data_IF_508866498281
#
_entry.id   IF_508866498281
#
_cell.length_a   1.000
_cell.length_b   1.000
_cell.length_c   1.000
_cell.angle_alpha   90.00
_cell.angle_beta   90.00
_cell.angle_gamma   90.00
#
_symmetry.space_group_name_H-M   'P 1'
#
loop_
_entity.id
_entity.type
_entity.pdbx_description
1 polymer ?
#
# COMPACT_ATOMS: atom_id res chain seq x y z
N UNK A 1 -32.49 -22.23 51.25
CA UNK A 1 -31.95 -22.12 52.38
C UNK A 1 -31.89 -20.78 53.33
N UNK A 2 -32.68 -21.10 54.33
CA UNK A 2 -32.95 -19.80 55.25
C UNK A 2 -31.68 -19.84 56.69
N UNK A 3 -31.03 -19.08 56.83
CA UNK A 3 -29.77 -18.52 57.92
C UNK A 3 -30.55 -17.86 58.86
N UNK A 4 -29.98 -17.37 59.65
CA UNK A 4 -30.00 -17.33 60.72
C UNK A 4 -29.01 -16.35 61.02
N UNK A 5 -28.85 -15.14 61.25
CA UNK A 5 -27.58 -14.75 61.58
C UNK A 5 -27.53 -13.73 62.32
N UNK A 6 -26.93 -13.78 63.62
CA UNK A 6 -26.42 -12.20 64.72
C UNK A 6 -25.53 -11.08 63.83
N UNK A 7 -26.09 -9.95 63.65
CA UNK A 7 -25.20 -8.97 63.49
C UNK A 7 -24.40 -8.64 65.15
N UNK A 8 -23.11 -8.75 64.47
CA UNK A 8 -22.11 -8.27 64.90
C UNK A 8 -21.41 -7.17 65.18
N UNK A 9 -20.66 -6.70 64.32
CA UNK A 9 -20.46 -4.80 64.63
C UNK A 9 -20.73 -4.72 62.86
N UNK A 10 -20.97 -3.24 62.65
CA UNK A 10 -21.58 -3.06 61.99
C UNK A 10 -21.21 -1.70 61.36
N UNK A 11 -20.32 -1.17 60.62
CA UNK A 11 -19.52 -0.19 59.90
C UNK A 11 -20.23 0.27 58.69
N UNK A 12 -20.02 1.43 57.71
CA UNK A 12 -20.26 2.72 57.11
C UNK A 12 -20.16 1.85 55.37
N UNK A 13 -19.34 0.22 55.64
CA UNK A 13 -19.02 -0.05 54.33
C UNK A 13 -19.49 -1.80 54.58
N UNK A 14 -18.88 -2.19 55.77
CA UNK A 14 -18.84 -3.69 55.78
C UNK A 14 -19.70 -3.96 57.38
N UNK A 15 -20.65 -4.72 57.10
CA UNK A 15 -21.10 -5.61 58.47
C UNK A 15 -20.64 -6.96 58.80
N UNK A 16 -20.38 -7.09 60.02
CA UNK A 16 -19.88 -8.70 60.61
C UNK A 16 -21.03 -9.82 61.21
N UNK A 17 -21.72 -10.36 60.17
CA UNK A 17 -22.76 -11.42 60.24
C UNK A 17 -21.56 -12.54 61.34
N UNK A 18 -22.58 -13.22 61.98
CA UNK A 18 -21.79 -14.40 62.83
C UNK A 18 -22.91 -15.53 62.98
N UNK A 19 -22.83 -16.90 62.57
CA UNK A 19 -23.72 -17.63 62.94
C UNK A 19 -24.03 -18.32 63.89
N UNK A 20 -24.49 -19.48 64.53
CA UNK A 20 -24.79 -20.18 65.31
C UNK A 20 -23.42 -21.22 65.53
N UNK A 21 -22.68 -21.88 64.33
CA UNK A 21 -21.63 -22.54 64.72
C UNK A 21 -20.72 -21.63 64.72
N UNK A 22 -20.51 -20.18 65.15
CA UNK A 22 -19.45 -19.46 65.26
C UNK A 22 -18.44 -19.04 63.83
N UNK A 23 -19.29 -19.03 62.55
CA UNK A 23 -18.63 -18.51 61.50
C UNK A 23 -18.77 -16.93 61.63
N UNK A 24 -17.66 -16.41 61.28
CA UNK A 24 -17.54 -14.92 60.82
C UNK A 24 -18.06 -14.75 59.06
N UNK A 25 -18.86 -13.87 58.30
CA UNK A 25 -19.31 -13.25 57.28
C UNK A 25 -19.17 -12.30 57.47
N UNK A 26 -18.47 -11.73 56.84
CA UNK A 26 -18.45 -9.85 56.47
C UNK A 26 -19.52 -9.90 54.95
N UNK A 27 -19.93 -8.98 55.19
CA UNK A 27 -21.27 -8.79 54.48
C UNK A 27 -21.48 -7.32 54.06
N UNK A 28 -21.34 -6.73 53.45
CA UNK A 28 -21.92 -5.20 52.72
C UNK A 28 -23.18 -4.81 53.44
N UNK A 29 -22.62 -3.31 54.16
CA UNK A 29 -23.95 -3.17 55.19
C UNK A 29 -24.76 -2.34 54.14
N UNK A 30 -24.74 -1.94 52.81
CA UNK A 30 -25.75 -1.47 52.14
C UNK A 30 -26.84 -2.50 51.75
N UNK A 31 -26.44 -3.99 52.16
CA UNK A 31 -27.05 -4.84 51.66
C UNK A 31 -28.24 -5.72 52.38
N UNK A 32 -27.88 -5.06 53.77
CA UNK A 32 -28.77 -5.20 54.74
C UNK A 32 -30.06 -3.85 55.18
N UNK A 33 -30.90 -4.33 55.89
CA UNK A 33 -32.38 -3.19 56.29
C UNK A 33 -31.66 -1.94 57.03
N UNK A 34 -32.35 -0.75 56.71
CA UNK A 34 -31.57 0.29 57.03
C UNK A 34 -31.66 0.42 58.42
N UNK A 35 -32.30 0.05 59.52
CA UNK A 35 -32.52 -0.41 60.79
C UNK A 35 -31.86 -1.34 61.71
N UNK A 36 -30.89 -1.50 60.76
CA UNK A 36 -30.08 -2.86 61.58
C UNK A 36 -28.90 -1.92 62.39
N UNK A 37 -29.15 -3.05 63.76
CA UNK A 37 -27.94 -2.23 64.66
C UNK A 37 -26.80 -4.00 65.00
N UNK A 38 -25.85 -3.77 65.74
CA UNK A 38 -25.50 -5.07 66.58
C UNK A 38 -26.26 -5.20 67.75
N UNK A 39 -26.37 -7.06 67.32
CA UNK A 39 -27.23 -7.84 68.29
C UNK A 39 -28.09 -8.20 67.36
N UNK A 40 -28.79 -7.00 66.30
CA UNK A 40 -30.06 -7.69 65.82
C UNK A 40 -29.67 -9.07 64.97
N UNK A 41 -30.54 -9.57 64.53
CA UNK A 41 -31.06 -10.83 63.80
C UNK A 41 -31.54 -10.74 62.46
N UNK A 42 -30.73 -11.70 61.61
CA UNK A 42 -31.22 -11.07 60.10
C UNK A 42 -31.91 -12.76 59.62
N UNK A 43 -32.61 -12.85 58.78
CA UNK A 43 -32.99 -14.45 58.17
C UNK A 43 -32.63 -14.13 56.67
N UNK A 44 -31.09 -14.51 56.04
CA UNK A 44 -31.32 -14.38 54.87
C UNK A 44 -31.52 -15.39 54.27
N UNK A 45 -32.43 -15.60 53.29
CA UNK A 45 -32.95 -16.83 52.54
C UNK A 45 -32.37 -16.62 50.86
N UNK A 46 -30.82 -17.57 50.83
CA UNK A 46 -30.55 -18.12 50.07
C UNK A 46 -30.76 -18.36 49.17
N UNK A 47 -31.11 -18.59 47.70
CA UNK A 47 -31.66 -19.97 46.91
C UNK A 47 -31.20 -18.90 45.58
N UNK A 48 -30.77 -20.47 44.66
CA UNK A 48 -30.55 -20.58 43.16
C UNK A 48 -31.41 -19.96 42.30
N UNK A 49 -31.79 -18.60 41.54
CA UNK A 49 -32.41 -18.08 40.94
C UNK A 49 -31.53 -18.58 39.75
N UNK A 50 -32.15 -19.52 38.71
CA UNK A 50 -31.95 -20.53 37.39
C UNK A 50 -32.34 -19.85 36.02
N UNK A 51 -33.80 -19.24 36.65
CA UNK A 51 -34.61 -18.06 35.98
C UNK A 51 -33.33 -16.90 35.62
N UNK A 52 -32.90 -16.36 36.28
CA UNK A 52 -31.67 -15.21 36.04
C UNK A 52 -30.59 -16.03 35.35
N UNK A 53 -30.00 -16.88 35.52
CA UNK A 53 -28.89 -17.69 35.30
C UNK A 53 -29.30 -18.24 33.88
N UNK A 54 -30.00 -18.89 33.18
CA UNK A 54 -31.00 -18.61 32.01
C UNK A 54 -30.98 -17.53 31.06
N UNK A 55 -31.02 -16.73 31.31
CA UNK A 55 -31.08 -15.33 31.15
C UNK A 55 -29.88 -14.99 30.89
N UNK A 56 -28.77 -14.59 32.09
CA UNK A 56 -27.78 -14.54 31.37
C UNK A 56 -26.72 -14.95 30.60
N UNK A 57 -26.83 -16.74 30.44
CA UNK A 57 -26.51 -17.62 29.26
C UNK A 57 -26.92 -17.45 28.05
N UNK A 58 -28.25 -16.60 28.07
CA UNK A 58 -28.89 -16.32 27.30
C UNK A 58 -28.25 -15.14 26.11
N UNK A 59 -28.15 -14.06 27.15
CA UNK A 59 -27.49 -13.08 26.78
C UNK A 59 -25.61 -12.74 26.58
N UNK A 60 -25.27 -13.74 26.99
CA UNK A 60 -23.25 -14.07 27.13
C UNK A 60 -24.11 -14.68 25.33
N UNK A 61 -24.86 -15.63 25.01
CA UNK A 61 -24.71 -16.70 23.69
C UNK A 61 -25.17 -15.43 22.89
N UNK A 62 -26.06 -14.70 22.77
CA UNK A 62 -26.66 -13.62 22.06
C UNK A 62 -25.14 -12.78 21.52
N UNK A 63 -24.62 -12.11 22.49
CA UNK A 63 -23.11 -11.39 22.75
C UNK A 63 -22.21 -11.76 21.82
N UNK A 64 -21.86 -12.90 22.01
CA UNK A 64 -20.63 -14.08 21.22
C UNK A 64 -20.97 -14.47 19.62
N UNK A 65 -22.51 -14.69 19.33
CA UNK A 65 -23.12 -14.51 18.17
C UNK A 65 -23.19 -13.38 17.34
N UNK A 66 -23.53 -12.05 18.01
CA UNK A 66 -23.08 -10.77 17.12
C UNK A 66 -21.66 -10.51 16.93
N UNK A 67 -20.70 -10.70 18.28
CA UNK A 67 -19.12 -10.63 17.99
C UNK A 67 -18.61 -11.54 16.64
N UNK A 68 -19.31 -12.88 16.55
CA UNK A 68 -19.01 -13.64 15.67
C UNK A 68 -19.58 -12.83 13.90
N UNK A 69 -20.48 -12.49 14.40
CA UNK A 69 -21.47 -12.28 12.97
C UNK A 69 -20.27 -10.71 12.79
N UNK A 70 -20.33 -9.49 13.49
CA UNK A 70 -19.48 -8.31 12.91
C UNK A 70 -18.24 -8.58 12.27
N UNK A 71 -17.03 -9.68 12.72
CA UNK A 71 -16.23 -9.68 12.96
C UNK A 71 -15.48 -11.19 12.28
N UNK A 72 -16.20 -12.17 12.66
CA UNK A 72 -15.94 -13.51 12.06
C UNK A 72 -16.11 -14.03 10.66
N UNK A 73 -17.03 -13.63 10.22
CA UNK A 73 -18.13 -14.16 8.72
C UNK A 73 -17.09 -13.86 7.70
N UNK A 74 -16.86 -11.99 7.65
CA UNK A 74 -16.07 -11.89 6.39
C UNK A 74 -14.57 -12.06 6.52
N UNK A 75 -14.32 -11.86 5.15
CA UNK A 75 -12.21 -11.51 5.03
C UNK A 75 -11.90 -10.80 4.08
N UNK A 76 -11.12 -9.95 4.19
CA UNK A 76 -10.56 -9.25 2.87
C UNK A 76 -10.25 -10.36 1.95
N UNK A 77 -11.23 -10.21 0.52
CA UNK A 77 -11.08 -10.77 -1.26
C UNK A 77 -9.33 -10.34 -1.28
N UNK A 78 -8.71 -11.18 -2.02
CA UNK A 78 -7.44 -10.87 -2.61
C UNK A 78 -7.98 -9.84 -3.85
N UNK A 79 -6.79 -8.97 -3.76
CA UNK A 79 -7.40 -7.83 -4.96
C UNK A 79 -7.41 -8.60 -6.65
N UNK A 80 -8.04 -8.50 -7.89
CA UNK A 80 -7.83 -8.64 -9.16
C UNK A 80 -7.84 -7.83 -9.45
N UNK A 81 -6.46 -7.89 -10.44
CA UNK A 81 -5.42 -7.23 -11.39
C UNK A 81 -5.92 -7.72 -12.71
N UNK A 82 -6.18 -6.60 -13.80
CA UNK A 82 -6.27 -6.57 -14.55
C UNK A 82 -5.63 -5.21 -16.14
N UNK A 83 -5.49 -5.70 -16.89
CA UNK A 83 -4.95 -4.95 -17.84
C UNK A 83 -5.89 -3.93 -18.67
N UNK A 84 -5.83 -2.39 -18.62
CA UNK A 84 -6.45 -1.93 -19.43
C UNK A 84 -6.22 -1.46 -20.36
N UNK A 85 -4.62 -1.47 -20.48
CA UNK A 85 -4.40 -0.99 -22.00
C UNK A 85 -2.62 -0.91 -22.05
N UNK A 86 -1.94 -1.68 -22.91
CA UNK A 86 -0.79 -1.65 -22.85
C UNK A 86 -0.27 -1.41 -24.33
N UNK A 87 0.97 -0.42 -24.37
CA UNK A 87 1.58 0.14 -25.44
C UNK A 87 2.99 -0.65 -25.59
N UNK A 88 3.66 0.41 -26.76
CA UNK A 88 5.30 -0.43 -26.75
C UNK A 88 6.16 -0.31 -25.72
N UNK A 89 6.06 1.01 -24.89
CA UNK A 89 7.06 1.23 -23.45
C UNK A 89 5.87 1.49 -22.24
N UNK A 90 5.08 1.19 -22.40
CA UNK A 90 4.19 1.36 -21.02
C UNK A 90 2.65 0.64 -21.10
N UNK A 91 2.28 -0.03 -19.78
CA UNK A 91 1.11 -0.60 -19.45
C UNK A 91 0.32 0.36 -18.13
N UNK A 92 -0.92 0.46 -18.49
CA UNK A 92 -2.03 0.61 -17.49
C UNK A 92 -2.61 -0.66 -17.07
N UNK A 93 -2.70 -0.45 -15.71
CA UNK A 93 -3.02 -2.00 -14.59
C UNK A 93 -4.52 -1.04 -14.08
N UNK A 94 -5.21 -2.16 -13.87
CA UNK A 94 -6.81 -1.48 -12.72
C UNK A 94 -7.05 -2.57 -12.35
N UNK A 95 -7.42 -2.61 -11.22
CA UNK A 95 -7.83 -3.40 -9.68
C UNK A 95 -9.67 -2.98 -9.64
N UNK A 96 -10.33 -4.16 -8.90
CA UNK A 96 -11.44 -3.96 -8.47
C UNK A 96 -11.53 -3.49 -7.45
N UNK A 97 -12.75 -2.65 -6.85
CA UNK A 97 -12.43 -2.40 -5.39
C UNK A 97 -12.36 -3.38 -4.34
N UNK A 98 -11.18 -2.98 -3.29
CA UNK A 98 -10.82 -4.25 -2.51
C UNK A 98 -11.53 -3.73 -1.21
N UNK A 99 -12.55 -5.15 -0.99
CA UNK A 99 -13.59 -5.59 0.12
C UNK A 99 -12.42 -5.66 1.05
N UNK A 100 -11.98 -5.04 2.18
CA UNK A 100 -11.31 -5.14 3.13
C UNK A 100 -12.27 -5.92 4.06
N UNK A 101 -13.81 -6.18 4.45
CA UNK A 101 -14.60 -6.68 5.43
C UNK A 101 -14.46 -5.97 6.81
N UNK A 102 -14.02 -6.09 7.80
CA UNK A 102 -13.11 -5.71 9.79
C UNK A 102 -11.87 -5.35 9.23
N UNK A 103 -10.93 -5.61 8.27
CA UNK A 103 -9.58 -5.77 8.49
C UNK A 103 -9.11 -4.02 7.81
N UNK A 104 -8.06 -3.27 8.33
CA UNK A 104 -7.53 -2.24 7.95
C UNK A 104 -6.50 -2.23 6.89
N UNK A 105 -6.98 -1.43 6.01
CA UNK A 105 -5.34 -1.29 4.41
C UNK A 105 -3.87 -1.20 5.18
N UNK A 106 -3.43 -1.64 5.59
CA UNK A 106 -1.90 -1.62 5.77
C UNK A 106 -0.94 -0.71 4.47
N UNK A 107 -0.96 -1.73 3.46
CA UNK A 107 -0.63 -1.28 2.13
C UNK A 107 -1.08 -2.23 0.80
N UNK A 108 -1.10 -1.56 -0.17
CA UNK A 108 -1.12 -2.27 -1.44
C UNK A 108 0.37 -2.00 -2.24
N UNK A 109 0.82 -3.08 -2.82
CA UNK A 109 1.75 -2.95 -3.32
C UNK A 109 2.09 -3.40 -4.74
N UNK A 110 2.45 -2.97 -5.65
CA UNK A 110 2.70 -3.30 -7.02
C UNK A 110 4.36 -4.35 -6.97
N UNK A 111 4.17 -5.56 -7.65
CA UNK A 111 5.34 -6.42 -8.42
C UNK A 111 5.45 -6.59 -9.39
N UNK A 112 6.21 -6.24 -9.92
CA UNK A 112 7.01 -6.69 -11.40
C UNK A 112 8.21 -7.62 -11.77
N UNK A 113 8.11 -8.71 -12.04
CA UNK A 113 8.66 -9.85 -12.77
C UNK A 113 9.15 -10.48 -11.15
N UNK A 114 8.45 -10.51 -10.19
CA UNK A 114 8.93 -10.68 -8.47
C UNK A 114 9.59 -9.54 -7.96
N UNK A 115 9.98 -8.36 -8.53
CA UNK A 115 10.45 -7.60 -7.67
C UNK A 115 9.23 -6.59 -7.31
N UNK A 116 10.05 -5.70 -6.59
CA UNK A 116 8.58 -4.91 -5.82
C UNK A 116 8.56 -3.21 -6.74
N UNK A 117 8.02 -3.22 -7.64
CA UNK A 117 7.87 -1.43 -8.48
C UNK A 117 7.06 -0.51 -8.06
N UNK A 118 6.41 -0.80 -6.97
CA UNK A 118 5.96 0.80 -5.67
C UNK A 118 4.81 -0.06 -5.08
N UNK A 119 4.48 1.55 -3.86
CA UNK A 119 2.92 1.36 -3.28
C UNK A 119 1.98 2.23 -4.27
N UNK A 120 1.07 1.27 -3.95
CA UNK A 120 -0.33 1.84 -4.55
C UNK A 120 -0.99 3.03 -3.42
N UNK A 121 -1.27 4.38 -3.89
CA UNK A 121 -2.27 4.94 -3.17
C UNK A 121 -3.59 4.70 -2.55
N UNK A 122 -3.93 4.94 -1.61
CA UNK A 122 -5.13 4.55 -0.99
C UNK A 122 -6.71 4.83 -2.01
N UNK A 123 -6.47 6.09 -2.48
CA UNK A 123 -7.25 7.03 -3.60
C UNK A 123 -7.29 6.11 -5.04
N UNK A 124 -6.57 5.15 -5.24
CA UNK A 124 -6.54 4.76 -6.54
C UNK A 124 -6.48 3.36 -6.71
N UNK A 125 -7.83 3.09 -8.32
CA UNK A 125 -7.97 2.06 -8.57
C UNK A 125 -7.29 1.41 -10.02
N UNK A 126 -5.96 2.39 -10.34
CA UNK A 126 -5.20 1.99 -11.17
C UNK A 126 -3.79 2.83 -11.36
N UNK A 127 -3.66 2.06 -11.99
CA UNK A 127 -1.87 2.82 -11.97
C UNK A 127 -1.29 2.64 -13.81
N UNK A 128 -0.22 3.83 -13.56
CA UNK A 128 0.65 3.66 -15.14
C UNK A 128 2.05 2.63 -15.25
N UNK A 129 2.68 1.86 -15.31
CA UNK A 129 4.02 1.59 -15.63
C UNK A 129 4.57 2.02 -17.17
N UNK A 130 5.45 3.15 -16.89
CA UNK A 130 6.41 3.42 -18.10
C UNK A 130 7.86 2.96 -17.87
N UNK A 131 8.89 2.85 -18.74
CA UNK A 131 10.03 2.49 -19.08
C UNK A 131 10.10 0.85 -19.56
N UNK A 132 9.19 0.59 -20.02
CA UNK A 132 9.14 -0.89 -20.22
C UNK A 132 9.92 -0.91 -21.92
N UNK A 133 10.72 -1.82 -22.08
CA UNK A 133 11.25 -1.85 -23.66
C UNK A 133 10.01 -3.14 -24.61
N UNK A 134 10.09 -2.54 -25.50
CA UNK A 134 9.43 -3.15 -26.80
C UNK A 134 9.25 -4.41 -27.15
N UNK A 135 8.23 -5.04 -27.44
CA UNK A 135 7.72 -6.69 -27.90
C UNK A 135 8.14 -6.96 -26.34
N UNK A 136 8.65 -6.97 -25.05
CA UNK A 136 9.45 -7.62 -24.03
C UNK A 136 8.10 -8.47 -23.13
N UNK A 137 8.23 -9.61 -22.57
CA UNK A 137 7.50 -9.83 -21.31
C UNK A 137 7.22 -9.63 -20.45
N UNK A 138 6.33 -8.96 -19.62
CA UNK A 138 6.43 -9.08 -17.79
C UNK A 138 5.22 -9.44 -17.04
N UNK A 139 5.76 -9.87 -16.18
CA UNK A 139 4.71 -10.35 -14.89
C UNK A 139 4.13 -9.54 -13.87
N UNK A 140 3.11 -8.73 -13.63
CA UNK A 140 2.66 -8.07 -12.91
C UNK A 140 1.86 -8.77 -11.87
N UNK A 141 1.68 -8.34 -10.24
CA UNK A 141 1.13 -8.60 -9.39
C UNK A 141 0.98 -7.60 -8.48
N UNK A 142 -0.56 -7.62 -7.35
CA UNK A 142 -0.53 -7.37 -6.25
C UNK A 142 0.02 -7.73 -5.17
N UNK A 143 0.35 -7.17 -4.27
CA UNK A 143 -0.05 -7.96 -2.83
C UNK A 143 -0.57 -6.57 -2.25
N UNK A 144 -1.79 -7.22 -1.56
CA UNK A 144 -2.65 -6.33 -0.24
C UNK A 144 -2.26 -6.82 1.17
N UNK A 145 -1.61 -5.99 1.92
CA UNK A 145 -1.38 -6.23 3.23
C UNK A 145 -2.41 -5.85 4.04
N UNK A 146 -3.20 -6.22 5.18
CA UNK A 146 -4.33 -5.88 5.79
C UNK A 146 -4.00 -6.31 7.21
N UNK A 147 -4.68 -5.69 8.50
CA UNK A 147 -4.43 -6.18 9.67
C UNK A 147 -5.07 -7.57 9.59
N UNK A 148 -5.71 -8.04 9.02
CA UNK A 148 -5.85 -9.86 8.68
C UNK A 148 -5.08 -10.75 8.12
N UNK A 149 -4.30 -10.24 7.70
CA UNK A 149 -3.05 -10.71 6.63
C UNK A 149 -2.35 -10.38 5.49
N UNK A 150 -1.95 -11.33 4.55
CA UNK A 150 -1.68 -10.52 3.54
C UNK A 150 -2.36 -11.30 2.23
N UNK A 151 -2.28 -10.85 1.09
CA UNK A 151 -3.04 -11.25 -0.02
C UNK A 151 -2.66 -10.69 -1.24
N UNK A 152 -2.55 -12.08 -2.14
CA UNK A 152 -2.00 -11.77 -3.83
C UNK A 152 -3.53 -11.99 -4.67
N UNK A 153 -2.69 -10.88 -5.70
CA UNK A 153 -3.46 -10.86 -7.31
C UNK A 153 -3.22 -12.09 -7.98
N UNK A 154 -3.86 -13.10 -8.52
CA UNK A 154 -3.01 -13.48 -9.56
C UNK A 154 -2.11 -12.63 -10.39
N UNK A 155 -1.20 -13.35 -11.12
CA UNK A 155 0.25 -13.23 -11.90
C UNK A 155 -0.48 -13.15 -13.14
N UNK A 156 -0.39 -11.69 -13.81
CA UNK A 156 -1.04 -11.06 -14.87
C UNK A 156 0.60 -10.72 -15.76
N UNK A 157 0.35 -11.45 -16.57
CA UNK A 157 1.52 -11.61 -18.13
C UNK A 157 1.19 -10.85 -18.70
N UNK A 158 1.73 -9.67 -19.35
CA UNK A 158 1.73 -8.80 -20.58
C UNK A 158 2.96 -8.61 -21.44
N UNK A 159 2.41 -8.50 -22.39
CA UNK A 159 3.87 -8.23 -23.43
C UNK A 159 3.71 -7.23 -23.72
N UNK A 160 4.32 -6.16 -24.01
CA UNK A 160 4.23 -4.52 -24.95
C UNK A 160 4.45 -4.75 -25.99
N UNK A 161 3.51 -3.43 -26.93
CA UNK A 161 3.67 -3.75 -28.05
C UNK A 161 5.06 -3.76 -28.70
N UNK A 162 4.42 -4.25 -30.45
CA UNK A 162 5.43 -3.66 -31.47
C UNK A 162 4.91 -3.13 -32.00
N UNK A 163 6.35 -1.66 -32.47
CA UNK A 163 6.64 -0.72 -33.18
C UNK A 163 5.06 -0.53 -34.43
N UNK A 164 4.98 -1.40 -35.06
CA UNK A 164 3.84 -1.78 -36.10
C UNK A 164 2.56 -2.33 -35.47
N UNK A 165 2.31 -2.56 -34.09
CA UNK A 165 1.15 -2.45 -33.53
C UNK A 165 0.84 -1.28 -32.69
N UNK A 166 -0.39 -0.73 -33.34
CA UNK A 166 -1.21 0.64 -33.14
C UNK A 166 -1.87 0.63 -32.21
N UNK A 167 -3.00 -0.88 -31.76
CA UNK A 167 -3.91 -1.29 -30.98
C UNK A 167 -4.15 -0.75 -29.52
N UNK A 168 -2.77 -0.42 -28.95
CA UNK A 168 -2.70 -0.06 -27.74
C UNK A 168 -2.29 1.67 -27.80
N UNK A 169 -3.01 2.45 -29.52
CA UNK A 169 -2.86 3.93 -29.33
C UNK A 169 -4.76 4.41 -29.11
N UNK A 170 -4.47 4.90 -27.33
CA UNK A 170 -5.73 5.68 -27.28
C UNK A 170 -6.27 6.93 -27.29
N UNK A 171 -6.90 7.65 -27.70
CA UNK A 171 -7.10 9.07 -28.14
C UNK A 171 -8.30 9.66 -27.53
N UNK A 172 -7.95 10.86 -27.19
CA UNK A 172 -8.63 11.97 -26.92
C UNK A 172 -8.79 13.11 -27.63
N UNK A 173 -10.24 13.62 -28.61
CA UNK A 173 -10.21 14.09 -29.56
C UNK A 173 -10.63 15.90 -28.61
N UNK A 174 -9.67 16.71 -28.66
CA UNK A 174 -9.64 18.21 -27.95
C UNK A 174 -10.73 18.82 -29.34
N UNK A 175 -10.77 20.52 -29.46
CA UNK A 175 -11.62 20.80 -29.95
C UNK A 175 -11.13 21.39 -31.50
N UNK A 176 -11.71 20.79 -32.49
CA UNK A 176 -11.43 20.82 -33.87
C UNK A 176 -12.60 20.87 -34.73
N UNK A 177 -12.78 20.60 -36.14
CA UNK A 177 -14.19 21.25 -37.08
C UNK A 177 -14.51 19.37 -36.67
N UNK A 178 -16.22 19.18 -36.97
CA UNK A 178 -16.63 17.95 -37.24
C UNK A 178 -16.18 17.13 -37.76
N UNK A 179 -16.00 17.27 -39.42
CA UNK A 179 -15.34 16.98 -40.61
C UNK A 179 -14.39 16.45 -40.25
N UNK A 180 -13.22 16.88 -39.49
CA UNK A 180 -11.94 16.32 -39.39
C UNK A 180 -11.86 15.24 -38.01
N UNK A 181 -13.03 15.56 -36.49
CA UNK A 181 -13.01 14.50 -36.12
C UNK A 181 -13.87 13.30 -36.61
N UNK A 182 -14.44 13.38 -37.69
CA UNK A 182 -15.28 12.16 -38.05
C UNK A 182 -14.04 11.72 -38.98
N UNK A 183 -13.24 12.14 -39.60
CA UNK A 183 -12.04 11.33 -40.22
C UNK A 183 -10.86 10.91 -39.52
N UNK A 184 -10.78 11.47 -38.36
CA UNK A 184 -9.58 10.84 -36.99
C UNK A 184 -10.76 9.62 -36.84
N UNK A 185 -11.30 9.94 -36.64
CA UNK A 185 -12.62 8.38 -35.65
C UNK A 185 -12.51 7.62 -36.99
N UNK A 186 -12.76 7.35 -38.37
CA UNK A 186 -12.39 6.46 -39.57
C UNK A 186 -11.34 6.42 -39.36
N UNK A 187 -9.98 6.89 -38.83
CA UNK A 187 -9.01 6.20 -39.37
C UNK A 187 -8.35 6.15 -38.21
N UNK A 188 -8.57 6.17 -37.15
CA UNK A 188 -8.44 5.56 -35.58
C UNK A 188 -8.99 4.34 -35.84
N UNK A 189 -10.02 3.75 -35.92
CA UNK A 189 -10.66 2.83 -36.25
C UNK A 189 -9.79 2.01 -37.09
N UNK A 190 -9.63 2.66 -38.42
CA UNK A 190 -8.23 1.51 -39.38
C UNK A 190 -6.96 1.34 -39.12
N UNK A 191 -6.56 1.85 -37.70
CA UNK A 191 -6.10 1.31 -37.27
C UNK A 191 -5.13 0.60 -35.76
N UNK A 192 -7.24 0.19 -36.13
CA UNK A 192 -7.34 -0.54 -34.68
C UNK A 192 -6.75 0.30 -32.90
N UNK A 193 -6.79 1.27 -33.56
CA UNK A 193 -6.78 2.44 -31.63
C UNK A 193 -7.89 2.73 -31.71
N UNK A 194 -8.27 3.44 -30.82
CA UNK A 194 -9.33 3.88 -29.47
C UNK A 194 -9.49 5.31 -29.68
N UNK A 195 -10.76 5.50 -29.77
CA UNK A 195 -11.44 6.85 -29.19
C UNK A 195 -11.81 7.01 -28.21
N UNK A 196 -11.63 8.07 -27.62
CA UNK A 196 -12.10 7.91 -25.88
C UNK A 196 -12.41 9.66 -25.55
N UNK A 197 -13.56 10.46 -25.43
CA UNK A 197 -14.26 11.78 -25.06
C UNK A 197 -13.72 12.52 -23.83
N UNK A 198 -13.11 11.41 -22.78
CA UNK A 198 -12.61 11.78 -21.80
C UNK A 198 -10.89 11.64 -21.69
N UNK A 199 -10.19 12.50 -21.31
CA UNK A 199 -8.70 12.46 -20.69
C UNK A 199 -8.51 11.17 -19.51
N UNK A 200 -7.84 9.95 -19.62
CA UNK A 200 -7.88 9.45 -18.90
C UNK A 200 -6.23 9.04 -18.66
N UNK A 201 -5.98 8.25 -17.19
CA UNK A 201 -4.84 7.35 -17.30
C UNK A 201 -4.26 6.35 -18.46
N UNK A 202 -5.34 6.14 -19.09
CA UNK A 202 -5.16 5.42 -20.54
C UNK A 202 -4.77 5.87 -21.73
N UNK A 203 -5.18 7.50 -21.39
CA UNK A 203 -5.35 7.84 -22.74
C UNK A 203 -4.12 7.85 -22.83
N UNK A 204 -3.51 7.93 -24.29
CA UNK A 204 -1.88 7.84 -24.79
C UNK A 204 -1.64 8.64 -25.31
N UNK A 205 -2.67 10.17 -26.42
CA UNK A 205 -2.26 11.16 -27.32
C UNK A 205 -3.51 11.91 -26.82
N UNK A 206 -3.45 13.39 -26.83
CA UNK A 206 -4.71 14.30 -26.85
C UNK A 206 -4.50 14.83 -28.62
N UNK A 207 -5.35 14.70 -29.30
CA UNK A 207 -5.43 15.68 -30.81
C UNK A 207 -6.64 15.95 -30.87
N UNK A 208 -5.78 17.58 -31.27
CA UNK A 208 -6.81 18.78 -31.25
C UNK A 208 -5.86 20.11 -32.62
N UNK A 209 -7.24 20.70 -33.06
CA UNK A 209 -6.45 21.91 -33.85
C UNK A 209 -6.11 23.05 -32.83
N UNK A 210 -6.65 23.18 -32.08
CA UNK A 210 -6.43 24.61 -30.86
C UNK A 210 -6.42 24.62 -29.42
N UNK A 211 -5.49 25.14 -28.76
CA UNK A 211 -4.75 24.37 -27.51
C UNK A 211 -6.21 25.27 -26.14
N UNK A 212 -7.41 24.51 -26.10
CA UNK A 212 -8.05 25.04 -25.75
C UNK A 212 -9.08 24.32 -24.91
N UNK A 213 -9.88 24.46 -23.45
CA UNK A 213 -10.58 23.87 -23.00
C UNK A 213 -10.27 22.75 -22.11
N UNK A 214 -11.00 22.17 -21.22
CA UNK A 214 -10.68 21.41 -20.02
C UNK A 214 -9.89 19.95 -20.44
N UNK A 215 -10.29 19.41 -21.75
CA UNK A 215 -9.41 18.42 -22.08
C UNK A 215 -8.03 18.67 -22.83
N UNK A 216 -7.95 19.76 -23.30
CA UNK A 216 -6.44 20.49 -23.08
C UNK A 216 -5.69 20.43 -22.14
N UNK A 217 -6.10 21.39 -20.97
CA UNK A 217 -5.53 21.48 -19.40
C UNK A 217 -5.54 20.13 -19.04
N UNK A 218 -6.11 19.51 -18.69
CA UNK A 218 -5.87 18.12 -18.19
C UNK A 218 -4.78 17.15 -19.13
N UNK A 219 -4.84 17.18 -20.39
CA UNK A 219 -4.03 16.54 -21.20
C UNK A 219 -2.62 16.54 -20.79
N UNK A 220 -2.47 18.56 -20.63
CA UNK A 220 -1.08 19.11 -20.30
C UNK A 220 -1.13 18.33 -19.04
N UNK A 221 -1.65 18.91 -17.96
CA UNK A 221 -1.51 18.13 -16.52
C UNK A 221 -1.01 16.79 -16.56
N UNK A 222 -1.11 15.86 -16.97
CA UNK A 222 -1.34 14.62 -17.18
C UNK A 222 -0.47 14.26 -18.08
N UNK A 223 0.84 14.99 -18.45
CA UNK A 223 1.96 14.96 -19.61
C UNK A 223 1.86 14.29 -20.61
N UNK A 224 0.35 14.55 -21.05
CA UNK A 224 -0.31 13.78 -22.64
C UNK A 224 0.38 14.42 -23.69
N UNK A 225 1.18 13.91 -24.67
CA UNK A 225 1.18 14.67 -25.71
C UNK A 225 0.24 15.05 -26.67
N UNK A 226 -0.11 16.15 -26.79
CA UNK A 226 -1.01 17.29 -27.55
C UNK A 226 -0.58 17.33 -28.92
N UNK A 227 -1.18 16.77 -29.86
CA UNK A 227 -0.54 16.83 -30.97
C UNK A 227 -1.86 17.19 -32.32
N UNK A 228 -1.69 17.39 -33.80
CA UNK A 228 -2.23 17.53 -34.68
C UNK A 228 -2.75 16.28 -35.57
N UNK A 229 -4.17 16.23 -36.08
CA UNK A 229 -4.61 14.94 -36.43
C UNK A 229 -3.68 14.13 -37.45
N UNK A 230 -3.25 15.00 -38.31
CA UNK A 230 -2.29 14.63 -39.17
C UNK A 230 -1.39 13.07 -38.50
N UNK A 231 -0.71 13.58 -37.19
CA UNK A 231 -0.05 12.46 -36.87
C UNK A 231 -0.77 10.82 -36.80
N UNK A 232 -2.01 10.61 -36.80
CA UNK A 232 -2.54 9.79 -37.09
C UNK A 232 -2.48 9.37 -38.69
N UNK A 233 -2.45 9.70 -39.03
CA UNK A 233 -2.68 9.91 -40.96
C UNK A 233 -0.90 8.84 -40.93
N UNK A 234 -0.22 9.68 -40.25
CA UNK A 234 1.25 9.37 -40.19
C UNK A 234 1.55 7.89 -39.81
N UNK A 235 0.89 7.76 -38.88
CA UNK A 235 1.08 6.40 -38.12
C UNK A 235 0.59 5.62 -39.44
N UNK A 236 -0.91 5.59 -39.63
CA UNK A 236 -1.18 5.09 -40.35
C UNK A 236 -0.40 4.88 -42.16
N UNK A 237 -0.17 5.68 -42.26
CA UNK A 237 0.79 5.32 -43.41
C UNK A 237 1.77 4.72 -43.77
N UNK A 238 2.73 5.02 -42.21
CA UNK A 238 3.79 4.16 -41.81
C UNK A 238 3.68 3.03 -41.29
N UNK A 239 2.41 2.44 -41.25
CA UNK A 239 2.27 1.06 -40.71
C UNK A 239 2.93 1.05 -39.66
N UNK A 240 3.29 1.79 -38.31
CA UNK A 240 4.12 2.09 -37.23
C UNK A 240 4.00 3.40 -36.38
N UNK A 241 3.93 3.52 -35.26
CA UNK A 241 3.63 4.19 -34.56
C UNK A 241 4.96 5.53 -34.77
N UNK A 242 4.47 6.54 -35.39
CA UNK A 242 5.51 7.59 -35.63
C UNK A 242 5.83 8.87 -34.58
N UNK A 243 7.17 9.58 -34.65
CA UNK A 243 7.75 10.28 -33.53
C UNK A 243 6.62 11.32 -33.28
N UNK A 244 5.94 12.04 -31.98
CA UNK A 244 5.09 13.30 -32.02
C UNK A 244 5.82 14.40 -31.96
N UNK A 245 6.93 14.61 -32.18
CA UNK A 245 7.57 16.17 -32.29
C UNK A 245 7.55 16.84 -33.33
N UNK A 246 7.11 16.59 -34.30
CA UNK A 246 7.20 17.00 -35.72
C UNK A 246 4.82 17.27 -36.26
N UNK A 247 4.97 16.75 -34.69
CA UNK A 247 3.29 17.10 -34.94
C UNK A 247 2.81 17.84 -33.44
N UNK A 248 3.37 18.53 -32.66
CA UNK A 248 2.81 19.16 -31.98
C UNK A 248 1.89 20.59 -32.50
N UNK A 249 1.56 21.32 -31.80
CA UNK A 249 0.96 22.27 -32.53
C UNK A 249 1.17 23.53 -32.46
N UNK A 250 2.61 23.29 -31.94
CA UNK A 250 3.98 25.00 -32.34
C UNK A 250 4.47 24.50 -33.17
N UNK A 251 5.06 22.97 -34.10
CA UNK A 251 5.84 22.51 -34.92
C UNK A 251 5.58 23.47 -36.25
N UNK A 252 6.99 23.87 -36.73
CA UNK A 252 6.72 24.34 -38.26
C UNK A 252 5.88 23.18 -39.21
N UNK A 253 4.78 23.25 -39.85
CA UNK A 253 3.97 21.86 -40.59
C UNK A 253 5.29 21.75 -41.66
N UNK A 254 6.33 21.95 -41.70
CA UNK A 254 7.22 21.90 -43.01
C UNK A 254 8.34 20.50 -42.08
N UNK A 255 8.22 20.45 -41.17
CA UNK A 255 8.62 19.25 -40.59
C UNK A 255 8.03 17.99 -40.20
N UNK A 256 6.71 18.27 -40.37
CA UNK A 256 5.83 17.02 -40.31
C UNK A 256 5.95 16.39 -41.78
N UNK A 257 5.89 14.93 -41.60
CA UNK A 257 6.24 14.15 -42.52
C UNK A 257 4.92 13.49 -43.29
N UNK A 258 4.57 14.77 -44.42
CA UNK A 258 4.04 14.50 -45.14
C UNK A 258 4.47 13.92 -46.65
N UNK A 259 4.54 12.74 -46.86
CA UNK A 259 5.01 12.21 -47.80
C UNK A 259 5.57 10.47 -47.17
N UNK A 260 5.70 9.82 -48.39
CA UNK A 260 6.36 8.27 -48.28
C UNK A 260 8.29 8.96 -48.06
N UNK A 261 8.38 8.49 -47.11
CA UNK A 261 9.78 8.84 -46.57
C UNK A 261 10.94 8.22 -46.95
N UNK A 262 11.59 8.81 -48.23
CA UNK A 262 12.83 8.68 -49.00
C UNK A 262 14.05 9.16 -48.02
N UNK A 263 13.79 9.78 -46.92
CA UNK A 263 15.08 10.54 -46.27
C UNK A 263 15.63 9.20 -45.22
N UNK A 264 14.74 8.37 -45.04
CA UNK A 264 15.37 7.06 -44.36
C UNK A 264 16.20 5.93 -44.55
N UNK A 265 16.35 5.95 -46.03
CA UNK A 265 17.63 5.46 -47.31
C UNK A 265 19.00 6.27 -46.87
N UNK A 266 18.55 7.35 -46.74
CA UNK A 266 20.33 8.75 -47.12
C UNK A 266 20.55 8.48 -45.81
N UNK A 267 20.38 8.32 -44.58
CA UNK A 267 21.30 8.23 -43.71
C UNK A 267 21.77 6.93 -42.78
N UNK A 268 21.67 5.71 -43.93
CA UNK A 268 22.26 4.43 -43.62
C UNK A 268 23.14 4.52 -45.15
N UNK A 269 22.94 5.34 -45.96
CA UNK A 269 24.38 5.17 -47.60
C UNK A 269 25.28 5.67 -46.82
N UNK A 270 25.10 6.85 -46.18
CA UNK A 270 26.05 7.59 -45.94
C UNK A 270 27.34 7.11 -44.94
N UNK A 271 26.75 6.12 -43.75
CA UNK A 271 27.81 5.40 -43.06
C UNK A 271 28.44 4.25 -43.73
N UNK A 272 27.76 3.97 -44.73
CA UNK A 272 28.61 3.09 -45.75
C UNK A 272 29.78 4.00 -46.71
N UNK A 273 30.00 4.41 -47.15
CA UNK A 273 30.77 5.86 -47.85
C UNK A 273 31.96 5.81 -47.24
N UNK A 274 31.84 5.99 -46.02
CA UNK A 274 33.08 5.94 -45.20
C UNK A 274 33.97 4.80 -44.82
N UNK A 275 33.31 3.78 -44.69
CA UNK A 275 33.76 2.69 -44.97
C UNK A 275 34.63 1.89 -46.26
N UNK A 276 34.19 2.36 -47.05
CA UNK A 276 34.08 1.91 -48.06
C UNK A 276 35.72 2.18 -48.63
N UNK A 277 35.74 4.00 -48.41
CA UNK A 277 37.11 5.18 -48.65
C UNK A 277 38.47 4.36 -47.85
N UNK A 278 38.23 3.68 -46.69
CA UNK A 278 39.29 3.15 -45.87
C UNK A 278 40.05 1.60 -46.98
N UNK A 279 38.87 1.04 -47.71
CA UNK A 279 39.73 0.12 -48.17
C UNK A 279 40.76 -0.12 -49.53
N UNK A 280 40.05 1.67 -50.06
CA UNK A 280 40.70 1.78 -51.41
C UNK A 280 42.89 1.82 -51.73
N UNK A 281 42.95 2.24 -50.37
CA UNK A 281 44.35 2.88 -50.05
C UNK A 281 45.41 2.08 -49.93
N UNK A 282 45.23 1.01 -50.49
CA UNK A 282 46.41 -0.38 -50.03
C UNK A 282 46.84 -1.09 -50.99
N UNK A 283 46.84 -0.82 -52.40
CA UNK A 283 47.68 -1.31 -53.55
C UNK A 283 49.27 -0.45 -54.56
N UNK A 284 49.54 -0.37 -53.42
CA UNK A 284 51.19 -0.48 -54.54
C UNK A 284 52.39 -1.15 -52.77
N UNK A 285 53.22 -1.73 -53.67
CA UNK A 285 53.65 -2.33 -54.89
C UNK A 285 54.82 -3.51 -54.56
N UNK A 286 55.68 -4.28 -55.50
CA UNK A 286 55.67 -5.60 -55.51
C UNK A 286 56.72 -6.33 -54.45
N UNK A 287 56.30 -7.75 -55.16
CA UNK A 287 57.13 -9.00 -53.97
C UNK A 287 58.53 -9.58 -55.08
N UNK A 288 59.28 -9.79 -54.86
CA UNK A 288 60.28 -10.76 -55.47
C UNK A 288 60.88 -11.83 -54.19
N UNK A 289 61.42 -13.19 -54.87
CA UNK A 289 62.02 -14.02 -54.13
C UNK A 289 62.91 -14.46 -54.59
N UNK A 290 63.80 -15.04 -53.68
CA UNK A 290 64.84 -16.21 -53.58
C UNK A 290 65.28 -16.90 -52.40
N UNK A 291 65.59 -17.93 -52.87
CA UNK A 291 66.15 -18.95 -51.14
C UNK A 291 68.20 -19.48 -51.69
N UNK A 292 68.30 -20.08 -50.94
CA UNK A 292 68.45 -20.91 -49.69
C UNK A 292 69.41 -20.92 -48.78
N UNK A 293 70.32 -21.39 -48.01
CA UNK A 293 69.44 -22.52 -47.17
C UNK A 293 69.88 -22.58 -45.60
N UNK A 294 69.68 -24.50 -45.03
CA UNK A 294 69.25 -25.04 -43.64
C UNK A 294 70.97 -25.22 -42.80
N UNK A 295 71.13 -25.36 -41.53
CA UNK A 295 70.56 -26.60 -41.01
C UNK A 295 70.62 -26.00 -39.83
N UNK A 296 69.70 -27.55 -38.64
CA UNK A 296 69.76 -27.84 -37.76
C UNK A 296 68.87 -26.91 -36.39
N UNK A 297 68.72 -26.98 -35.04
CA UNK A 297 68.36 -28.69 -34.29
C UNK A 297 67.21 -27.96 -33.28
N UNK A 298 67.00 -28.65 -32.34
CA UNK A 298 66.71 -30.56 -32.50
C UNK A 298 65.57 -30.55 -31.28
N UNK A 299 64.94 -31.99 -30.97
CA UNK A 299 64.43 -32.72 -29.56
C UNK A 299 63.07 -32.13 -29.10
N UNK A 300 62.40 -33.16 -29.08
CA UNK A 300 61.20 -33.75 -28.10
C UNK A 300 60.22 -32.92 -27.12
N UNK A 301 59.14 -33.21 -27.86
CA UNK A 301 57.66 -33.91 -26.82
C UNK A 301 58.35 -35.06 -25.87
N UNK A 302 56.88 -35.37 -25.34
CA UNK A 302 55.62 -34.90 -24.81
C UNK A 302 55.20 -34.90 -22.90
N UNK A 303 53.95 -35.05 -22.71
CA UNK A 303 53.20 -35.89 -22.11
C UNK A 303 52.23 -35.26 -21.12
N UNK A 304 51.16 -36.32 -20.83
CA UNK A 304 50.18 -35.52 -19.87
C UNK A 304 50.45 -36.82 -18.28
N UNK A 305 49.39 -36.11 -17.45
CA UNK A 305 48.51 -36.47 -16.70
C UNK A 305 48.92 -36.82 -14.96
N UNK A 306 48.24 -36.21 -14.32
CA UNK A 306 47.64 -36.75 -13.02
C UNK A 306 48.52 -36.56 -11.74
N UNK A 307 48.40 -36.36 -10.75
CA UNK A 307 49.17 -36.21 -9.12
C UNK A 307 48.51 -35.24 -8.10
N UNK A 308 47.99 -35.15 -7.75
CA UNK A 308 47.70 -34.31 -6.30
C UNK A 308 47.74 -35.09 -5.40
N UNK A 309 48.08 -34.66 -4.05
CA UNK A 309 47.63 -33.30 -3.31
C UNK A 309 48.24 -32.74 -2.52
N UNK A 310 48.10 -31.08 -1.50
CA UNK A 310 48.35 -30.79 -0.60
C UNK A 310 48.81 -29.27 -0.78
N UNK A 311 47.74 -28.44 -0.04
CA UNK A 311 48.28 -26.95 0.68
C UNK A 311 48.50 -26.01 -0.10
N UNK A 312 47.84 -24.67 0.33
CA UNK A 312 48.62 -23.61 0.64
C UNK A 312 49.25 -22.56 -0.68
N UNK A 313 47.99 -21.76 -1.06
CA UNK A 313 48.50 -20.30 -1.20
C UNK A 313 46.54 -19.90 -1.65
N UNK A 314 46.54 -18.66 -1.21
CA UNK A 314 45.46 -17.37 -2.07
C UNK A 314 45.79 -16.19 -2.14
N UNK A 315 45.34 -15.35 -3.58
CA UNK A 315 46.15 -14.50 -3.58
C UNK A 315 45.52 -13.31 -3.11
N UNK A 316 46.06 -11.85 -3.17
CA UNK A 316 45.89 -11.02 -2.05
C UNK A 316 44.80 -9.64 -2.51
N UNK A 317 44.47 -9.19 -1.77
CA UNK A 317 43.23 -8.00 -1.64
C UNK A 317 44.63 -6.50 -1.42
N UNK A 318 43.81 -5.50 -2.26
CA UNK A 318 44.11 -3.99 -2.15
C UNK A 318 44.08 -3.43 -0.90
N UNK A 319 44.85 -2.18 -1.02
CA UNK A 319 45.21 -1.44 0.24
C UNK A 319 43.84 -0.16 0.54
N UNK A 320 43.82 0.24 2.25
CA UNK A 320 43.06 1.36 1.89
C UNK A 320 43.84 2.74 1.95
N UNK A 321 42.56 3.32 1.90
CA UNK A 321 43.51 4.98 2.12
C UNK A 321 43.11 5.87 3.40
N UNK A 322 43.38 7.04 3.83
CA UNK A 322 43.40 7.08 5.38
C UNK A 322 42.07 8.32 5.54
N UNK A 323 42.15 8.47 6.84
CA UNK A 323 41.21 9.03 7.84
C UNK A 323 41.72 10.89 7.57
N UNK A 324 40.58 11.00 7.11
CA UNK A 324 40.26 13.03 7.03
C UNK A 324 40.41 13.33 8.66
N UNK A 325 40.55 14.62 9.41
CA UNK A 325 40.75 15.37 10.31
C UNK A 325 39.49 15.54 10.74
N UNK A 326 39.43 16.19 11.85
CA UNK A 326 38.09 17.02 12.76
C UNK A 326 38.29 18.30 13.54
N UNK A 327 38.32 19.66 13.04
CA UNK A 327 38.49 20.60 14.05
C UNK A 327 38.12 20.75 15.16
N UNK A 328 38.65 20.78 16.52
CA UNK A 328 37.64 21.23 17.63
C UNK A 328 37.88 22.86 17.51
N UNK A 329 37.02 23.93 18.04
CA UNK A 329 36.81 23.61 19.70
C UNK A 329 35.33 24.82 20.11
N UNK A 330 34.59 24.33 20.82
CA UNK A 330 33.89 25.11 21.55
C UNK A 330 32.86 24.40 22.39
N UNK A 331 32.91 25.34 23.96
CA UNK A 331 31.87 24.15 24.73
C UNK A 331 30.18 24.97 24.79
N UNK A 332 29.68 24.17 25.68
CA UNK A 332 28.85 24.23 26.25
C UNK A 332 28.90 23.25 27.37
N UNK A 333 28.52 23.42 28.49
CA UNK A 333 27.80 22.09 30.13
C UNK A 333 26.63 22.31 30.54
N UNK A 334 25.60 20.83 29.53
CA UNK A 334 24.71 20.30 31.06
C UNK A 334 24.52 19.16 31.00
N UNK A 335 24.36 18.44 31.37
CA UNK A 335 24.18 16.73 31.55
C UNK A 335 22.87 16.45 32.16
N UNK A 336 22.65 15.53 31.63
CA UNK A 336 21.75 14.69 32.89
C UNK A 336 21.88 13.18 32.12
N UNK A 337 22.28 12.17 33.03
CA UNK A 337 22.66 10.81 32.87
C UNK A 337 21.55 9.94 32.99
N UNK A 338 20.92 8.74 32.28
CA UNK A 338 19.77 7.94 32.18
C UNK A 338 20.44 6.39 31.90
N UNK A 339 21.04 5.71 32.79
CA UNK A 339 21.26 4.41 32.36
C UNK A 339 19.62 3.61 32.71
N UNK A 340 19.09 2.30 32.14
CA UNK A 340 18.82 1.48 32.55
C UNK A 340 18.68 0.20 31.11
N UNK A 341 18.85 -0.79 31.54
CA UNK A 341 19.43 -2.14 30.48
C UNK A 341 18.12 -2.51 30.42
N UNK A 342 17.77 -3.32 29.11
CA UNK A 342 16.86 -4.13 28.23
C UNK A 342 16.34 -5.24 29.39
N UNK A 343 14.89 -5.41 28.56
CA UNK A 343 14.20 -6.21 29.74
C UNK A 343 14.51 -7.64 29.35
N UNK A 344 13.65 -8.64 30.12
CA UNK A 344 14.08 -9.89 30.42
C UNK A 344 12.78 -10.46 29.76
N UNK A 345 13.20 -11.76 29.33
CA UNK A 345 12.02 -12.82 28.70
C UNK A 345 10.77 -13.50 29.84
N UNK A 346 9.84 -13.43 29.38
CA UNK A 346 8.60 -13.99 30.38
C UNK A 346 8.54 -15.41 30.17
N UNK A 347 8.74 -16.77 31.50
CA UNK A 347 8.37 -17.93 30.77
C UNK A 347 7.54 -18.40 31.82
N UNK A 348 6.41 -19.00 32.04
CA UNK A 348 5.43 -19.57 32.67
C UNK A 348 5.79 -20.75 33.30
N UNK A 349 4.87 -20.96 34.76
CA UNK A 349 4.78 -22.35 35.51
C UNK A 349 3.69 -21.95 36.57
N UNK A 350 2.94 -22.83 36.89
CA UNK A 350 1.82 -23.03 37.97
C UNK A 350 2.27 -23.16 39.32
N UNK A 351 1.18 -23.22 40.40
CA UNK A 351 0.80 -23.50 41.28
C UNK A 351 1.60 -23.94 42.31
N UNK A 352 1.79 -23.01 43.65
CA UNK A 352 1.46 -23.78 44.49
C UNK A 352 1.35 -22.90 46.03
N UNK A 353 0.14 -23.35 46.95
CA UNK A 353 -0.04 -22.68 48.21
C UNK A 353 0.08 -22.69 49.47
N UNK A 354 0.77 -21.95 50.39
CA UNK A 354 0.28 -21.76 51.65
C UNK A 354 0.09 -20.75 52.46
N UNK A 355 -0.35 -20.54 53.77
CA UNK A 355 -1.22 -19.69 54.53
C UNK A 355 -0.03 -18.59 55.40
N UNK A 356 -0.53 -16.97 55.60
CA UNK A 356 0.05 -16.25 56.77
C UNK A 356 -0.08 -15.27 57.04
N UNK A 357 -0.86 -14.86 57.68
CA UNK A 357 -1.61 -13.75 58.52
C UNK A 357 -0.38 -12.66 59.02
N UNK A 358 -0.67 -11.24 58.92
CA UNK A 358 0.19 -10.43 59.50
C UNK A 358 -0.17 -9.04 59.18
N UNK A 359 -0.72 -8.17 59.95
CA UNK A 359 -1.33 -6.99 60.61
C UNK A 359 -1.00 -5.63 60.34
N UNK A 360 -0.98 -4.40 60.25
CA UNK A 360 -1.02 -3.04 60.60
C UNK A 360 -0.17 -2.59 59.87
N UNK A 361 -0.26 -0.78 59.95
CA UNK A 361 -1.15 -0.08 60.52
C UNK A 361 -1.17 1.43 59.90
N UNK A 362 -2.13 1.80 59.66
CA UNK A 362 -2.01 3.83 59.99
C UNK A 362 -1.41 4.07 59.55
N UNK A 363 -1.55 5.58 58.67
CA UNK A 363 -2.32 6.96 58.98
C UNK A 363 -2.93 7.20 57.76
N UNK A 364 -3.74 8.40 57.50
CA UNK A 364 -3.65 10.08 58.06
C UNK A 364 -4.81 10.61 57.54
N UNK A 365 -5.23 11.46 58.64
CA UNK A 365 -6.35 12.45 57.89
C UNK A 365 -5.65 13.15 56.57
N UNK A 366 -6.74 14.37 55.95
CA UNK A 366 -7.63 14.71 56.60
C UNK A 366 -8.04 16.20 55.05
N UNK A 367 -9.14 16.61 55.55
CA UNK A 367 -10.04 17.45 55.23
C UNK A 367 -9.58 18.79 55.10
N UNK A 368 -9.78 20.08 54.09
CA UNK A 368 -11.26 20.89 54.56
C UNK A 368 -10.84 21.69 53.82
N UNK A 369 -12.01 22.37 52.95
CA UNK A 369 -12.77 23.69 53.01
C UNK A 369 -11.76 24.45 51.98
N UNK A 370 -12.62 25.96 51.69
CA UNK A 370 -13.24 26.55 51.71
C UNK A 370 -13.69 27.60 50.22
N UNK A 371 -14.63 28.38 50.59
CA UNK A 371 -15.37 30.07 49.54
C UNK A 371 -15.10 29.19 48.57
N UNK A 372 -16.26 29.88 47.59
CA UNK A 372 -16.68 31.18 47.43
C UNK A 372 -16.55 32.00 46.88
N UNK A 373 -17.03 32.13 45.43
CA UNK A 373 -18.37 33.77 45.23
C UNK A 373 -18.31 33.30 43.77
N UNK A 374 -19.70 34.01 43.05
CA UNK A 374 -20.98 34.25 43.73
C UNK A 374 -21.65 35.55 42.93
N UNK A 375 -22.21 35.07 42.29
CA UNK A 375 -23.39 35.76 41.45
C UNK A 375 -24.29 35.08 40.16
N UNK A 376 -25.95 34.53 40.34
CA UNK A 376 -26.98 35.44 40.73
C UNK A 376 -27.33 36.25 39.16
N UNK A 377 -28.26 36.22 38.68
CA UNK A 377 -29.74 35.88 39.68
C UNK A 377 -30.73 35.65 38.78
N UNK A 378 -31.78 34.54 39.11
CA UNK A 378 -33.50 34.44 38.38
C UNK A 378 -33.62 34.20 37.26
N UNK A 379 -34.88 33.65 36.45
CA UNK A 379 -35.76 32.85 37.50
C UNK A 379 -36.58 32.12 36.62
N UNK A 380 -37.21 30.75 37.28
CA UNK A 380 -38.60 30.50 36.96
C UNK A 380 -39.36 30.51 35.38
N UNK A 381 -39.49 29.24 35.10
CA UNK A 381 -40.68 29.10 34.71
C UNK A 381 -40.91 27.34 34.68
N UNK A 382 -41.68 26.43 35.16
CA UNK A 382 -41.85 25.30 35.11
C UNK A 382 -42.21 24.42 33.82
N UNK A 383 -42.81 23.04 33.94
CA UNK A 383 -43.44 21.93 33.84
C UNK A 383 -44.53 22.17 32.39
N UNK A 384 -44.39 20.93 31.40
CA UNK A 384 -45.25 20.32 31.14
C UNK A 384 -46.57 20.49 30.90
N UNK A 385 -46.86 20.00 29.41
CA UNK A 385 -48.67 19.08 28.98
C UNK A 385 -48.25 18.85 27.69
N UNK A 386 -48.69 16.87 28.46
CA UNK A 386 -49.10 16.62 27.16
C UNK A 386 -49.76 16.98 26.67
N UNK A 387 -50.51 16.91 25.08
CA UNK A 387 -51.12 15.85 24.59
C UNK A 387 -51.30 14.92 23.07
N UNK A 388 -52.01 14.23 22.89
CA UNK A 388 -51.52 13.13 21.52
C UNK A 388 -52.71 14.56 20.40
N UNK A 389 -52.29 14.23 19.08
CA UNK A 389 -53.08 13.01 18.53
C UNK A 389 -52.29 12.78 17.14
N UNK A 390 -52.46 11.82 16.10
CA UNK A 390 -51.90 11.62 15.44
C UNK A 390 -52.51 11.90 13.97
N UNK A 391 -51.68 11.88 12.69
CA UNK A 391 -51.96 11.14 11.27
C UNK A 391 -50.98 11.50 10.16
N UNK A 392 -50.36 10.31 9.54
CA UNK A 392 -50.93 9.92 8.22
C UNK A 392 -51.22 11.04 7.04
N UNK A 393 -49.77 10.89 6.57
CA UNK A 393 -50.27 10.74 5.20
C UNK A 393 -49.60 9.90 4.32
N UNK A 394 -49.68 9.49 2.97
CA UNK A 394 -49.11 8.69 2.08
C UNK A 394 -49.31 9.75 0.99
N UNK A 395 -48.70 10.34 -0.55
CA UNK A 395 -47.91 8.72 -1.50
C UNK A 395 -46.62 9.42 -2.21
N UNK A 396 -45.79 8.03 -2.99
CA UNK A 396 -44.79 9.29 -3.09
C UNK A 396 -45.21 9.66 -4.21
N UNK A 397 -44.14 10.35 -5.45
CA UNK A 397 -43.61 10.14 -6.82
C UNK A 397 -42.08 9.99 -7.04
#
# INVERSE_FOLDING_TARGET
>A
MLVSLTVGKVDAGVAVLLTEDKRLIEFPSILLPPDIHSGSIVDINVSRNQHAELIAEQKFGALQSEIYEAFGTQIPSPPVLRCRNATQTSVVLEWDPINLATAELRSLSLYRNGTKAGIIPRDKLSTKISGLAVDTEYTFHLILRTSAGQYSSERLTIRTHKMTDLTGITITPGVMPSQLKDSLAETVNKIGAKLIDTVRIDTTHFVCTEPRGQGWEKAVEMNVPVVVPDWILGCQREGRIVGVRGYYLDADPKHRQLGPSQSQQQQQQSQQVQAVQRMNSARDSPRIEHTPPTPERQSHEPSRANGTPGSSAEPPTPPPKPRSERPTEADDETGEGRSSYTGSVVVAREAASEDGDGEGSEDTERASQTSEQHRGSNAVAEQEAMDEDGKFDEVAL
#
